data_IF_480863257920
#
_entry.id   IF_480863257920
#
_cell.length_a   1.000
_cell.length_b   1.000
_cell.length_c   1.000
_cell.angle_alpha   90.00
_cell.angle_beta   90.00
_cell.angle_gamma   90.00
#
_symmetry.space_group_name_H-M   'P 1'
#
loop_
_entity.id
_entity.type
_entity.pdbx_description
1 polymer ?
#
# COMPACT_ATOMS: atom_id res chain seq x y z
N UNK A 1 -12.36 17.31 -17.01
CA UNK A 1 -11.99 16.63 -15.92
C UNK A 1 -10.24 16.91 -16.30
N UNK A 2 -9.86 17.65 -15.23
CA UNK A 2 -8.20 17.88 -14.84
C UNK A 2 -7.34 16.98 -14.59
N UNK A 3 -6.71 16.42 -15.00
CA UNK A 3 -5.77 15.16 -14.01
C UNK A 3 -4.32 15.91 -13.64
N UNK A 4 -4.30 15.28 -12.37
CA UNK A 4 -2.80 15.40 -11.75
C UNK A 4 -1.94 14.51 -11.88
N UNK A 5 -0.85 14.30 -12.66
CA UNK A 5 0.36 13.30 -12.71
C UNK A 5 1.23 13.16 -11.81
N UNK A 6 1.39 11.95 -11.31
CA UNK A 6 2.91 11.98 -10.27
C UNK A 6 3.08 10.20 -10.61
N UNK A 7 4.91 9.75 -10.05
CA UNK A 7 4.94 8.72 -9.72
C UNK A 7 5.81 8.77 -9.59
N UNK A 8 6.40 7.56 -9.71
CA UNK A 8 8.07 6.80 -9.05
C UNK A 8 8.68 7.04 -10.12
N UNK A 9 9.99 8.85 -9.74
CA UNK A 9 10.62 9.07 -11.12
C UNK A 9 12.37 7.60 -11.05
N UNK A 10 11.83 7.00 -9.66
CA UNK A 10 13.59 6.00 -9.79
C UNK A 10 13.02 4.95 -10.67
N UNK A 11 11.83 4.31 -11.25
CA UNK A 11 11.71 3.65 -12.37
C UNK A 11 11.72 3.74 -13.26
N UNK A 12 12.70 3.72 -14.47
CA UNK A 12 12.89 3.53 -15.77
C UNK A 12 11.74 3.27 -16.63
N UNK A 13 11.10 1.83 -16.28
CA UNK A 13 9.63 2.06 -17.00
C UNK A 13 8.11 2.35 -16.65
N UNK A 14 8.98 3.99 -16.15
CA UNK A 14 7.72 4.81 -15.96
C UNK A 14 7.54 5.91 -17.56
N UNK A 15 8.76 6.44 -17.90
CA UNK A 15 8.90 7.23 -18.91
C UNK A 15 8.49 7.31 -20.44
N UNK A 16 8.47 6.11 -21.29
CA UNK A 16 8.37 6.23 -22.21
C UNK A 16 6.75 6.22 -21.95
N UNK A 17 5.72 4.87 -21.40
CA UNK A 17 4.57 4.90 -21.57
C UNK A 17 4.09 6.41 -20.95
N UNK A 18 4.55 7.31 -20.10
CA UNK A 18 3.69 8.47 -19.44
C UNK A 18 4.38 9.90 -20.42
N UNK A 19 5.73 9.43 -21.41
CA UNK A 19 5.32 10.24 -22.85
C UNK A 19 4.07 9.99 -23.73
N UNK A 20 4.16 8.94 -24.08
CA UNK A 20 2.41 8.60 -24.63
C UNK A 20 1.27 9.17 -24.32
N UNK A 21 1.28 9.13 -22.73
CA UNK A 21 -0.01 9.10 -22.41
C UNK A 21 0.03 10.53 -22.30
N UNK A 22 1.24 11.39 -22.04
CA UNK A 22 0.73 13.03 -22.13
C UNK A 22 0.87 13.50 -23.33
N UNK A 23 1.40 12.78 -24.37
CA UNK A 23 1.04 13.06 -26.02
C UNK A 23 -0.27 13.09 -26.23
N UNK A 24 -1.06 11.95 -25.78
CA UNK A 24 -2.36 11.89 -26.21
C UNK A 24 -2.99 12.92 -25.13
N UNK A 25 -3.19 13.55 -23.96
CA UNK A 25 -3.84 14.35 -23.32
C UNK A 25 -3.49 16.08 -24.29
N UNK A 26 -2.45 15.65 -25.00
CA UNK A 26 -2.55 16.87 -25.31
C UNK A 26 -2.77 17.25 -26.98
N UNK A 27 -3.07 16.42 -27.36
CA UNK A 27 -3.96 15.70 -28.91
C UNK A 27 -5.23 15.64 -28.98
N UNK A 28 -5.40 15.33 -27.39
CA UNK A 28 -7.61 15.68 -27.02
C UNK A 28 -7.69 16.73 -26.30
N UNK A 29 -6.71 17.50 -26.24
CA UNK A 29 -7.11 18.86 -25.64
C UNK A 29 -7.09 18.79 -24.11
N UNK A 30 -7.02 17.80 -23.72
CA UNK A 30 -7.55 17.03 -21.98
C UNK A 30 -6.41 18.48 -21.10
N UNK A 31 -6.90 18.64 -19.91
CA UNK A 31 -6.21 19.74 -19.26
C UNK A 31 -5.57 18.56 -17.97
N UNK A 32 -4.21 19.17 -18.03
CA UNK A 32 -3.66 18.25 -16.71
C UNK A 32 -2.41 19.24 -16.12
N UNK A 33 -2.14 18.67 -15.16
CA UNK A 33 -1.10 18.90 -14.37
C UNK A 33 0.38 18.08 -13.99
N UNK A 34 1.82 18.08 -13.67
CA UNK A 34 2.76 17.47 -13.93
C UNK A 34 3.38 17.66 -12.53
N UNK A 35 3.33 16.61 -11.26
CA UNK A 35 4.31 17.01 -10.35
C UNK A 35 5.86 17.15 -10.61
N UNK A 36 6.38 18.60 -10.32
CA UNK A 36 7.80 18.42 -10.78
C UNK A 36 8.40 17.26 -10.77
N UNK A 37 8.81 17.01 -10.06
CA UNK A 37 9.70 16.03 -9.99
C UNK A 37 9.85 15.07 -11.34
N UNK A 38 8.48 14.41 -11.66
CA UNK A 38 8.02 13.76 -13.08
C UNK A 38 8.83 14.66 -14.24
N UNK A 39 7.94 16.05 -14.45
CA UNK A 39 8.22 17.05 -15.57
C UNK A 39 9.76 17.10 -15.21
N UNK A 40 10.77 17.48 -14.34
CA UNK A 40 11.78 17.66 -14.82
C UNK A 40 12.81 16.54 -15.11
N UNK A 41 12.21 14.88 -14.76
CA UNK A 41 12.87 13.56 -15.42
C UNK A 41 12.28 13.47 -17.01
N UNK A 42 11.07 13.98 -17.31
CA UNK A 42 10.90 13.58 -18.78
C UNK A 42 11.82 14.74 -19.59
N UNK A 43 12.10 16.09 -19.02
CA UNK A 43 12.85 16.76 -19.59
C UNK A 43 14.07 16.34 -19.66
N UNK A 44 14.62 15.83 -18.86
CA UNK A 44 16.33 15.49 -18.58
C UNK A 44 16.36 13.95 -20.23
N UNK A 45 15.35 13.77 -20.57
CA UNK A 45 15.22 12.53 -21.18
C UNK A 45 14.88 12.93 -22.49
N UNK A 46 14.94 14.16 -22.54
CA UNK A 46 14.48 14.81 -23.96
C UNK A 46 12.79 14.07 -24.50
N UNK A 47 12.13 13.32 -23.56
CA UNK A 47 11.19 12.81 -23.75
C UNK A 47 9.53 13.65 -23.67
N UNK A 48 9.91 15.01 -23.40
CA UNK A 48 8.76 15.77 -23.99
C UNK A 48 9.47 17.72 -23.86
N UNK A 49 8.96 18.28 -24.84
CA UNK A 49 9.46 19.39 -24.91
C UNK A 49 9.36 20.34 -23.55
N UNK A 50 10.14 20.86 -23.31
CA UNK A 50 10.61 21.65 -22.00
C UNK A 50 9.65 23.14 -22.10
N UNK A 51 8.95 23.50 -23.28
CA UNK A 51 7.73 24.35 -22.95
C UNK A 51 6.92 23.61 -22.49
N UNK A 52 6.43 22.55 -22.59
CA UNK A 52 5.44 21.52 -22.19
C UNK A 52 5.27 21.90 -20.72
N UNK A 53 6.43 21.00 -20.48
CA UNK A 53 6.65 20.41 -18.75
C UNK A 53 6.62 22.17 -18.24
N UNK A 54 7.02 23.68 -18.88
CA UNK A 54 6.98 24.63 -17.63
C UNK A 54 5.73 25.36 -17.41
N UNK A 55 4.49 24.48 -18.71
CA UNK A 55 3.16 25.04 -18.64
C UNK A 55 1.98 24.49 -18.11
N UNK A 56 2.79 22.91 -17.59
CA UNK A 56 1.70 22.21 -16.92
C UNK A 56 2.77 21.63 -15.40
N UNK A 57 3.66 22.02 -14.94
CA UNK A 57 4.26 21.91 -14.20
C UNK A 57 3.63 22.24 -12.78
N UNK A 58 3.99 21.63 -11.48
CA UNK A 58 3.28 21.98 -10.49
C UNK A 58 3.69 21.50 -9.39
N UNK A 59 4.35 22.21 -8.34
CA UNK A 59 4.46 21.60 -6.88
C UNK A 59 3.87 20.51 -6.06
N UNK A 60 2.83 21.65 -6.05
CA UNK A 60 1.59 21.10 -4.75
C UNK A 60 0.41 19.99 -6.11
N UNK A 61 0.50 18.35 -6.10
CA UNK A 61 -0.48 18.25 -6.79
C UNK A 61 -1.82 18.00 -6.22
N UNK A 62 -1.95 18.14 -5.15
CA UNK A 62 -3.07 18.10 -4.60
C UNK A 62 -4.47 18.79 -5.15
N UNK A 63 -3.61 20.25 -5.36
CA UNK A 63 -4.76 20.93 -5.88
C UNK A 63 -4.62 21.26 -7.28
N UNK A 64 -3.65 20.78 -7.54
CA UNK A 64 -3.38 20.42 -9.56
C UNK A 64 -5.03 19.99 -10.38
N UNK A 65 -5.59 18.66 -9.97
CA UNK A 65 -6.08 17.86 -10.47
C UNK A 65 -7.70 17.79 -9.48
N UNK A 66 -8.68 17.45 -10.70
CA UNK A 66 -9.95 16.89 -10.07
C UNK A 66 -9.32 14.90 -9.76
N UNK A 67 -8.53 14.63 -10.04
CA UNK A 67 -8.01 13.27 -10.20
C UNK A 67 -6.51 13.12 -10.57
N UNK A 68 -5.95 12.23 -9.29
CA UNK A 68 -4.88 11.92 -9.65
C UNK A 68 -4.90 10.60 -9.84
N UNK A 69 -3.62 10.76 -11.00
CA UNK A 69 -2.76 9.45 -11.86
C UNK A 69 -1.67 9.26 -11.25
N UNK A 70 -1.56 8.00 -10.75
CA UNK A 70 -0.10 7.60 -9.95
C UNK A 70 0.40 6.65 -10.14
N UNK A 71 1.64 6.59 -10.92
CA UNK A 71 2.12 5.75 -11.60
C UNK A 71 3.24 5.26 -10.74
N UNK A 72 3.12 3.72 -10.72
CA UNK A 72 4.10 3.10 -9.26
C UNK A 72 3.58 1.41 -8.95
N UNK A 73 3.76 1.52 -7.97
CA UNK A 73 3.31 0.12 -7.11
C UNK A 73 2.47 0.78 -6.45
N UNK A 74 2.21 -0.34 -5.47
CA UNK A 74 0.87 0.09 -4.14
C UNK A 74 1.73 1.60 -2.88
N UNK A 75 3.34 1.31 -3.09
CA UNK A 75 4.14 2.14 -1.80
C UNK A 75 4.28 3.68 -3.05
N UNK A 76 4.05 3.73 -4.16
CA UNK A 76 4.23 4.76 -5.01
C UNK A 76 2.54 5.50 -5.05
N UNK A 77 1.67 4.83 -4.72
CA UNK A 77 0.51 5.17 -4.66
C UNK A 77 0.08 5.75 -2.65
N UNK A 78 0.83 4.86 -2.07
CA UNK A 78 1.04 5.34 -0.95
C UNK A 78 1.65 6.41 -0.25
N UNK A 79 2.45 7.10 -1.01
CA UNK A 79 3.49 8.07 -1.16
C UNK A 79 2.27 9.41 -1.86
N UNK A 80 1.53 8.97 -2.89
CA UNK A 80 0.67 10.00 -3.46
C UNK A 80 -0.35 10.42 -2.57
N UNK A 81 -0.96 9.57 -1.74
CA UNK A 81 -2.38 9.85 -1.07
C UNK A 81 -1.20 10.77 0.19
N UNK A 82 -0.40 10.33 0.89
CA UNK A 82 -0.10 11.43 1.88
C UNK A 82 0.63 12.45 1.15
N UNK A 83 1.00 12.53 -0.16
CA UNK A 83 1.17 14.37 -1.05
C UNK A 83 -0.62 14.98 -1.01
N UNK A 84 -1.28 14.27 -1.42
CA UNK A 84 -2.88 14.65 -1.69
C UNK A 84 -3.14 15.35 -0.24
N UNK A 85 -2.59 14.57 0.89
CA UNK A 85 -3.10 14.78 2.17
C UNK A 85 -4.88 14.31 2.14
N UNK A 86 -5.26 14.82 3.25
CA UNK A 86 -6.49 14.72 3.64
C UNK A 86 -7.67 15.63 2.71
N UNK A 87 -7.37 15.50 1.60
CA UNK A 87 -8.24 16.48 -0.07
C UNK A 87 -8.92 14.88 -0.38
N UNK A 88 -10.16 15.40 -0.40
CA UNK A 88 -11.27 14.58 -1.29
C UNK A 88 -10.99 13.95 -2.40
N UNK A 89 -9.45 14.73 -3.54
CA UNK A 89 -8.86 14.41 -4.63
C UNK A 89 -9.03 12.65 -5.12
N UNK A 90 -9.75 11.94 -5.71
CA UNK A 90 -9.88 10.71 -6.25
C UNK A 90 -7.70 10.25 -6.64
N UNK A 91 -7.48 9.05 -6.18
CA UNK A 91 -6.24 8.66 -7.00
C UNK A 91 -6.56 7.33 -7.78
N UNK A 92 -6.05 7.05 -9.06
CA UNK A 92 -6.03 5.81 -9.68
C UNK A 92 -4.83 5.25 -10.01
N UNK A 93 -4.31 4.41 -9.39
CA UNK A 93 -2.97 3.80 -9.01
C UNK A 93 -2.92 2.62 -10.40
N UNK A 94 -1.86 3.64 -11.44
CA UNK A 94 -1.32 3.00 -12.48
C UNK A 94 -0.26 1.95 -12.31
N UNK A 95 -0.04 0.39 -12.39
CA UNK A 95 1.08 -0.21 -12.08
C UNK A 95 2.20 -0.33 -13.37
N UNK A 96 3.23 -0.04 -13.19
CA UNK A 96 4.74 0.14 -14.10
C UNK A 96 5.07 -1.19 -14.05
N UNK A 97 4.79 -1.78 -13.20
CA UNK A 97 5.72 -3.69 -12.53
C UNK A 97 4.92 -4.58 -12.62
N UNK A 98 4.75 -5.03 -11.37
CA UNK A 98 4.37 -6.30 -10.56
C UNK A 98 2.50 -5.65 -10.02
N UNK A 99 1.68 -5.93 -10.55
CA UNK A 99 0.00 -5.80 -10.20
C UNK A 99 0.04 -5.42 -8.98
N UNK A 100 -0.48 -4.29 -7.91
CA UNK A 100 -0.97 -4.14 -6.93
C UNK A 100 -1.95 -4.64 -5.97
N UNK A 101 -2.20 -4.22 -5.18
CA UNK A 101 -3.35 -4.49 -4.43
C UNK A 101 -4.28 -2.79 -4.19
N UNK A 102 -3.72 -1.64 -4.52
CA UNK A 102 -4.19 -0.60 -4.68
C UNK A 102 -3.59 -0.31 -6.07
N UNK A 103 -2.50 -0.52 -6.70
CA UNK A 103 -1.91 0.24 -8.10
C UNK A 103 -2.51 -1.19 -8.99
N UNK A 104 -3.40 -1.02 -9.49
CA UNK A 104 -4.16 -2.67 -9.87
C UNK A 104 -4.66 -2.44 -11.36
N UNK A 105 -4.51 -1.19 -12.27
CA UNK A 105 -4.44 -0.65 -13.88
C UNK A 105 -3.22 -1.08 -14.27
N UNK A 106 -2.82 -1.96 -15.04
CA UNK A 106 -2.13 -2.01 -15.56
C UNK A 106 -1.27 -0.72 -16.73
N UNK A 107 -0.77 -0.73 -16.77
CA UNK A 107 0.30 0.46 -18.03
C UNK A 107 -0.35 0.63 -19.10
N UNK A 108 -0.52 -1.07 -19.35
CA UNK A 108 -1.15 -1.45 -21.00
C UNK A 108 -2.26 -0.33 -20.85
N UNK A 109 -3.08 -0.80 -20.21
CA UNK A 109 -4.45 -0.12 -20.10
C UNK A 109 -4.86 1.18 -19.60
N UNK A 110 -3.81 1.68 -20.02
CA UNK A 110 -3.81 3.33 -19.20
C UNK A 110 -4.83 4.12 -20.20
N UNK A 111 -5.16 3.93 -21.35
CA UNK A 111 -5.80 4.31 -22.57
C UNK A 111 -6.98 3.96 -22.28
N UNK A 112 -7.31 3.00 -21.94
CA UNK A 112 -9.13 2.11 -21.56
C UNK A 112 -9.43 2.41 -20.18
N UNK A 113 -8.67 2.52 -19.42
CA UNK A 113 -8.68 3.60 -18.14
C UNK A 113 -9.26 5.33 -18.42
N UNK A 114 -8.22 5.99 -19.32
CA UNK A 114 -8.79 7.08 -19.81
C UNK A 114 -10.00 7.12 -20.77
N UNK A 115 -10.62 6.59 -21.36
CA UNK A 115 -11.68 6.39 -22.09
C UNK A 115 -12.77 6.10 -21.49
N UNK A 116 -12.69 5.37 -20.10
CA UNK A 116 -13.88 5.20 -18.80
C UNK A 116 -13.85 6.46 -18.36
N UNK A 117 -13.00 7.63 -17.77
CA UNK A 117 -12.60 8.10 -17.01
C UNK A 117 -13.40 9.58 -17.57
N UNK A 118 -13.21 9.55 -18.76
CA UNK A 118 -14.14 11.11 -19.83
C UNK A 118 -15.73 10.34 -19.91
N UNK A 119 -16.09 8.94 -20.20
CA UNK A 119 -17.50 8.33 -19.86
C UNK A 119 -18.17 8.37 -18.82
N UNK A 120 -17.22 8.79 -17.64
CA UNK A 120 -17.95 8.82 -16.09
C UNK A 120 -18.33 7.30 -15.38
N UNK A 121 -17.19 6.28 -16.39
CA UNK A 121 -17.73 4.88 -15.95
C UNK A 121 -16.82 4.72 -15.28
N UNK A 122 -16.77 4.67 -13.93
CA UNK A 122 -15.46 4.49 -12.94
C UNK A 122 -16.15 4.48 -11.52
N UNK A 123 -16.17 3.94 -10.36
CA UNK A 123 -16.28 4.14 -9.11
C UNK A 123 -15.40 4.83 -8.14
N UNK A 124 -16.01 5.38 -7.25
CA UNK A 124 -14.84 5.66 -6.33
C UNK A 124 -15.02 4.96 -5.16
N UNK A 125 -13.91 4.35 -4.38
CA UNK A 125 -13.92 3.12 -2.77
C UNK A 125 -13.48 4.58 -1.86
N UNK A 126 -14.48 4.81 -1.27
CA UNK A 126 -13.34 5.66 0.14
C UNK A 126 -13.08 4.61 0.67
N UNK A 127 -11.62 4.82 1.60
CA UNK A 127 -10.38 4.26 1.99
C UNK A 127 -10.45 4.35 3.35
N UNK A 128 -11.23 3.44 4.46
CA UNK A 128 -10.66 4.19 5.95
C UNK A 128 -8.64 4.33 5.95
N UNK A 129 -8.71 4.96 7.07
CA UNK A 129 -7.49 5.94 6.77
C UNK A 129 -7.73 5.73 8.98
N UNK A 130 -6.58 5.48 9.51
CA UNK A 130 -6.31 5.22 11.19
C UNK A 130 -5.66 6.87 11.18
N UNK A 131 -5.53 7.47 12.01
CA UNK A 131 -4.65 8.82 12.52
C UNK A 131 -4.31 8.21 14.30
N UNK A 132 -2.98 8.60 14.42
CA UNK A 132 -2.53 8.48 15.55
C UNK A 132 -1.83 9.56 16.42
N UNK A 133 -2.30 9.62 17.30
CA UNK A 133 -1.61 11.02 18.59
C UNK A 133 -0.80 10.27 19.73
N UNK A 134 0.38 11.07 20.21
CA UNK A 134 1.39 10.92 20.73
C UNK A 134 0.96 12.07 21.84
N UNK A 135 0.88 11.50 22.77
CA UNK A 135 -0.07 11.96 24.26
C UNK A 135 1.20 12.98 25.16
N UNK A 136 2.50 13.27 24.60
CA UNK A 136 3.48 14.03 25.40
C UNK A 136 4.62 14.58 24.41
N UNK A 137 4.09 14.77 23.24
CA UNK A 137 5.87 14.88 22.30
C UNK A 137 5.16 16.06 21.12
N UNK A 138 5.66 17.06 21.17
CA UNK A 138 5.69 17.96 20.23
C UNK A 138 6.02 18.21 18.76
N UNK A 139 6.68 16.67 18.59
CA UNK A 139 7.16 16.51 17.49
C UNK A 139 6.46 15.25 16.70
N UNK A 140 5.38 15.07 16.95
CA UNK A 140 4.06 14.39 16.69
C UNK A 140 2.82 14.68 17.01
N UNK A 141 2.40 15.36 16.03
CA UNK A 141 1.65 16.59 16.57
C UNK A 141 -0.03 15.47 16.18
N UNK A 142 -0.09 14.76 14.74
CA UNK A 142 -0.72 13.73 14.01
C UNK A 142 -0.21 13.17 13.06
N UNK A 143 -0.03 11.73 13.25
CA UNK A 143 0.09 10.94 11.68
C UNK A 143 -1.04 9.89 11.30
N UNK A 144 -1.11 9.67 9.96
CA UNK A 144 -2.34 8.97 9.58
C UNK A 144 -1.58 7.58 8.65
N UNK A 145 -2.28 6.66 8.34
CA UNK A 145 -2.04 5.88 7.65
C UNK A 145 -2.95 5.25 7.35
N UNK A 146 -3.05 4.72 5.79
CA UNK A 146 -3.68 4.21 4.65
C UNK A 146 -3.83 2.61 5.14
N UNK A 147 -2.67 2.12 5.43
CA UNK A 147 -2.31 0.66 5.80
C UNK A 147 -2.26 0.36 7.02
N UNK A 148 -1.40 0.89 7.83
CA UNK A 148 -1.06 0.11 9.14
C UNK A 148 -0.15 1.29 9.72
N UNK A 149 0.04 1.49 10.98
CA UNK A 149 0.97 1.97 12.04
C UNK A 149 1.50 0.70 12.32
N UNK A 150 2.90 0.71 12.76
CA UNK A 150 3.92 -0.28 13.25
C UNK A 150 4.85 0.37 14.14
N UNK A 151 4.44 -0.82 15.03
CA UNK A 151 5.55 -0.82 16.92
C UNK A 151 6.30 -1.75 16.61
N UNK A 152 7.74 -1.10 16.79
CA UNK A 152 8.73 -2.22 16.25
C UNK A 152 10.17 -1.99 16.90
N UNK A 153 10.85 -2.87 16.95
CA UNK A 153 12.03 -3.03 17.99
C UNK A 153 13.41 -2.39 17.61
N UNK A 154 12.80 -1.84 16.40
CA UNK A 154 14.25 -0.95 15.57
C UNK A 154 16.04 -2.29 15.62
N UNK A 155 15.47 -3.60 15.20
CA UNK A 155 16.34 -4.61 15.40
C UNK A 155 16.96 -4.76 16.39
N UNK A 156 17.26 -3.95 17.55
CA UNK A 156 17.62 -4.63 18.72
C UNK A 156 17.54 -6.19 19.07
N UNK A 157 18.16 -6.30 19.59
CA UNK A 157 18.51 -7.81 20.37
C UNK A 157 16.94 -7.58 21.91
N UNK A 158 16.17 -9.13 21.89
CA UNK A 158 15.02 -8.63 22.90
C UNK A 158 13.51 -8.43 22.40
N UNK A 159 12.70 -8.59 23.30
CA UNK A 159 11.38 -8.64 22.61
C UNK A 159 10.72 -7.22 23.41
N UNK A 160 10.13 -6.07 23.34
CA UNK A 160 9.57 -5.19 23.25
C UNK A 160 8.13 -5.22 24.06
N UNK A 161 7.62 -4.69 25.04
CA UNK A 161 6.91 -4.81 25.85
C UNK A 161 5.65 -3.26 25.57
N UNK A 162 4.65 -4.12 24.90
CA UNK A 162 3.41 -2.94 24.19
C UNK A 162 2.01 -3.69 24.87
N UNK A 163 1.55 -2.68 25.69
CA UNK A 163 0.32 -2.69 26.62
C UNK A 163 -0.54 -2.12 25.51
N UNK A 164 -1.55 -2.38 25.82
CA UNK A 164 -2.80 -2.13 24.82
C UNK A 164 -4.27 -2.43 25.81
N UNK A 165 -4.68 -1.50 25.28
CA UNK A 165 -5.84 -0.60 25.95
C UNK A 165 -6.94 -0.90 24.71
N UNK A 166 -8.42 -1.40 24.38
CA UNK A 166 -9.41 -1.06 23.45
C UNK A 166 -10.28 -0.57 24.36
N UNK A 167 -10.61 1.20 23.71
CA UNK A 167 -12.37 1.48 24.42
C UNK A 167 -11.95 2.24 26.12
N UNK A 168 -10.36 1.94 26.66
CA UNK A 168 -10.13 1.85 28.01
C UNK A 168 -9.86 0.85 28.83
N UNK A 169 -10.69 0.07 27.88
CA UNK A 169 -10.24 -1.44 28.66
C UNK A 169 -8.82 -2.58 28.25
N UNK A 170 -8.26 -2.81 29.59
CA UNK A 170 -6.62 -3.68 28.90
C UNK A 170 -7.39 -4.74 28.13
N UNK A 171 -6.80 -4.42 26.84
CA UNK A 171 -6.88 -5.79 25.82
C UNK A 171 -5.65 -7.16 26.68
N UNK A 172 -4.04 -6.27 26.22
CA UNK A 172 -2.87 -7.16 26.40
C UNK A 172 -1.94 -6.58 26.92
N UNK A 173 -0.93 -7.51 27.41
CA UNK A 173 0.44 -6.71 27.14
C UNK A 173 1.42 -7.66 26.45
N UNK A 174 1.19 -7.35 25.01
CA UNK A 174 2.02 -8.18 24.16
C UNK A 174 3.97 -7.89 24.79
N UNK A 175 4.35 -9.32 24.22
CA UNK A 175 5.94 -9.32 24.12
C UNK A 175 6.21 -10.09 22.88
N UNK A 176 6.60 -9.35 21.95
CA UNK A 176 6.55 -8.96 20.78
C UNK A 176 8.17 -8.61 20.26
N UNK A 177 8.06 -9.09 19.01
CA UNK A 177 9.01 -8.09 18.17
C UNK A 177 8.58 -6.69 17.63
N UNK A 178 7.01 -7.16 17.52
CA UNK A 178 6.65 -5.58 17.53
C UNK A 178 4.90 -5.77 17.36
N UNK A 179 4.26 -4.77 16.75
CA UNK A 179 2.73 -4.84 16.89
C UNK A 179 1.82 -3.61 15.82
N UNK A 180 1.55 -4.69 14.75
CA UNK A 180 0.80 -3.76 13.35
C UNK A 180 -0.68 -3.62 14.19
N UNK A 181 -1.20 -2.24 13.59
CA UNK A 181 -2.36 -1.77 13.67
C UNK A 181 -2.84 -1.08 12.55
N UNK A 182 -3.91 -2.01 11.76
CA UNK A 182 -3.89 -2.39 10.48
C UNK A 182 -5.63 -1.85 10.25
N UNK A 183 -5.55 -0.78 8.86
CA UNK A 183 -6.79 -0.94 7.95
C UNK A 183 -7.61 -2.13 7.43
N UNK A 184 -8.43 -2.40 6.98
CA UNK A 184 -8.92 -3.31 6.01
C UNK A 184 -7.50 -3.14 4.58
N UNK A 185 -7.49 -2.04 4.18
CA UNK A 185 -7.18 -1.97 2.96
C UNK A 185 -5.40 -2.51 3.24
N UNK A 186 -4.55 -2.36 4.86
CA UNK A 186 -3.33 -2.58 5.36
C UNK A 186 -3.54 -4.06 5.60
N UNK A 187 -4.69 -4.80 5.61
CA UNK A 187 -4.67 -6.16 5.78
C UNK A 187 -3.79 -7.09 4.67
N UNK A 188 -3.35 -6.48 3.54
CA UNK A 188 -2.89 -7.05 2.71
C UNK A 188 -1.56 -6.78 2.12
N UNK A 189 -1.13 -5.98 2.98
CA UNK A 189 0.47 -5.40 3.21
C UNK A 189 0.65 -6.03 4.59
N UNK A 190 1.75 -5.49 5.21
CA UNK A 190 2.46 -5.80 6.28
C UNK A 190 2.00 -7.25 7.66
N UNK A 191 0.72 -6.84 7.72
CA UNK A 191 -0.16 -7.61 8.40
C UNK A 191 -0.45 -8.88 8.08
N UNK A 192 -0.66 -9.01 6.36
CA UNK A 192 -0.64 -10.56 5.72
C UNK A 192 0.72 -11.39 5.96
N UNK A 193 1.96 -10.85 6.09
CA UNK A 193 3.16 -11.30 6.32
C UNK A 193 3.24 -11.77 7.73
N UNK A 194 2.77 -11.28 8.57
CA UNK A 194 2.60 -11.81 10.04
C UNK A 194 1.52 -12.50 10.33
N UNK A 195 0.61 -13.06 9.39
CA UNK A 195 -0.42 -13.70 10.02
C UNK A 195 -1.68 -13.49 9.92
N UNK A 196 -1.64 -12.09 9.42
CA UNK A 196 -2.96 -11.12 9.44
C UNK A 196 -4.36 -11.88 8.48
N UNK A 197 -5.84 -11.63 8.97
CA UNK A 197 -6.70 -12.07 7.96
C UNK A 197 -6.62 -11.08 6.91
N UNK A 198 -6.99 -11.31 6.16
CA UNK A 198 -7.30 -10.56 4.92
C UNK A 198 -8.89 -9.65 5.21
N UNK A 199 -8.82 -8.60 5.14
CA UNK A 199 -10.15 -8.10 5.13
C UNK A 199 -10.80 -7.81 3.77
N UNK A 200 -11.81 -7.50 3.46
CA UNK A 200 -12.37 -6.97 2.18
C UNK A 200 -12.01 -5.14 2.51
N UNK A 201 -11.58 -4.39 1.51
CA UNK A 201 -11.36 -3.35 1.57
C UNK A 201 -12.89 -2.30 2.23
N UNK A 202 -14.21 -2.77 1.65
CA UNK A 202 -15.45 -2.13 2.21
C UNK A 202 -15.94 -2.47 3.67
N UNK A 203 -15.22 -3.58 4.26
CA UNK A 203 -15.75 -3.93 5.80
C UNK A 203 -14.91 -2.68 7.22
N UNK A 204 -15.71 -2.30 7.79
CA UNK A 204 -15.07 -1.41 8.62
C UNK A 204 -14.70 -1.69 10.14
N UNK A 205 -13.23 -1.91 9.39
CA UNK A 205 -12.89 -2.82 10.94
C UNK A 205 -10.88 -2.17 11.08
N UNK A 206 -10.86 -2.54 12.17
CA UNK A 206 -9.29 -2.46 12.59
C UNK A 206 -8.85 -3.53 12.96
N UNK A 207 -7.05 -3.81 12.61
CA UNK A 207 -6.69 -5.53 13.04
C UNK A 207 -5.25 -5.19 13.80
N UNK A 208 -5.45 -5.79 14.99
CA UNK A 208 -4.61 -5.60 16.00
C UNK A 208 -3.75 -6.99 15.31
N UNK A 209 -2.17 -6.52 14.97
CA UNK A 209 -1.56 -7.85 14.69
C UNK A 209 -0.04 -7.98 15.08
N UNK A 210 0.26 -8.69 16.00
CA UNK A 210 1.49 -8.70 16.95
C UNK A 210 2.51 -9.23 15.70
N UNK A 211 3.81 -8.74 16.17
CA UNK A 211 4.79 -9.26 14.72
C UNK A 211 5.89 -9.96 15.85
N UNK A 212 5.97 -11.84 15.33
CA UNK A 212 6.70 -12.76 16.29
C UNK A 212 6.48 -12.49 17.84
N UNK A 213 5.01 -12.82 18.75
CA UNK A 213 4.86 -12.84 19.28
C UNK A 213 5.55 -13.83 20.34
N UNK A 214 5.72 -13.62 21.81
CA UNK A 214 6.48 -14.52 22.21
C UNK A 214 5.75 -15.63 22.96
N UNK A 215 4.26 -15.30 23.23
CA UNK A 215 3.12 -16.03 23.72
C UNK A 215 2.81 -16.70 22.24
N UNK A 216 2.69 -18.22 22.13
CA UNK A 216 1.83 -19.14 20.99
C UNK A 216 0.43 -19.11 21.42
N UNK A 217 -0.46 -18.36 22.03
CA UNK A 217 -1.87 -18.03 22.50
C UNK A 217 -2.33 -17.01 21.54
N UNK A 218 -1.71 -15.89 21.50
CA UNK A 218 -1.89 -14.67 20.92
C UNK A 218 -1.90 -14.91 19.12
N UNK A 219 -2.94 -14.04 19.04
CA UNK A 219 -3.43 -14.31 17.55
C UNK A 219 -4.01 -12.77 17.41
N UNK A 220 -3.75 -12.62 16.05
CA UNK A 220 -4.58 -11.34 15.27
C UNK A 220 -5.89 -11.12 16.02
N UNK A 221 -6.59 -10.04 16.23
CA UNK A 221 -7.87 -9.49 16.14
C UNK A 221 -8.40 -8.34 15.64
N UNK A 222 -9.50 -8.82 15.55
CA UNK A 222 -9.91 -7.92 14.60
C UNK A 222 -11.06 -6.76 15.44
N UNK A 223 -11.16 -5.47 15.16
CA UNK A 223 -12.02 -4.51 16.22
C UNK A 223 -12.96 -3.67 15.38
N UNK A 224 -14.05 -3.33 15.98
CA UNK A 224 -14.64 -2.06 15.47
C UNK A 224 -13.90 -1.03 14.53
N UNK A 225 -14.63 -0.50 13.41
CA UNK A 225 -13.39 0.78 12.77
C UNK A 225 -13.08 1.96 13.59
N UNK A 226 -14.61 2.19 14.85
CA UNK A 226 -14.67 3.02 15.81
C UNK A 226 -14.35 3.10 17.10
N UNK A 227 -13.35 1.83 17.36
CA UNK A 227 -13.14 1.51 18.31
C UNK A 227 -11.47 2.30 18.65
N UNK A 228 -11.23 2.98 19.59
CA UNK A 228 -10.30 3.78 20.27
C UNK A 228 -9.13 2.69 20.83
N UNK A 229 -7.65 3.07 20.27
CA UNK A 229 -6.59 1.65 20.41
C UNK A 229 -5.69 2.60 21.29
N UNK A 230 -5.60 2.36 22.19
CA UNK A 230 -4.20 3.08 22.94
C UNK A 230 -3.03 1.97 23.10
N UNK A 231 -2.03 2.35 22.64
CA UNK A 231 -0.56 1.46 23.09
C UNK A 231 0.75 2.05 23.89
N UNK A 232 0.83 1.79 24.96
CA UNK A 232 2.09 2.07 25.33
C UNK A 232 3.24 0.97 25.25
N UNK A 233 4.33 1.50 25.07
CA UNK A 233 5.79 0.91 24.83
C UNK A 233 6.09 1.01 26.54
N UNK A 234 6.17 0.08 27.28
CA UNK A 234 6.65 -0.10 28.61
C UNK A 234 8.13 -0.12 28.56
N UNK A 235 8.79 -0.23 29.77
CA UNK A 235 10.39 -0.08 30.11
C UNK A 235 10.47 -0.87 29.03
N UNK A 236 11.73 -0.52 28.12
CA UNK A 236 12.57 -1.05 27.31
C UNK A 236 13.91 -0.44 27.36
N UNK A 237 14.58 -1.18 27.15
CA UNK A 237 16.32 -0.64 27.38
C UNK A 237 16.97 0.05 26.15
N UNK A 238 16.14 0.07 25.03
CA UNK A 238 16.72 0.11 23.17
C UNK A 238 15.37 0.76 22.93
N UNK A 239 16.22 1.70 22.05
CA UNK A 239 15.06 2.36 21.18
C UNK A 239 13.97 1.76 20.25
N UNK A 240 13.11 1.96 19.58
CA UNK A 240 11.74 1.51 18.86
C UNK A 240 11.46 2.58 18.04
N UNK A 241 10.79 1.57 16.82
CA UNK A 241 10.33 2.62 15.46
C UNK A 241 8.86 2.20 15.73
N UNK A 242 8.30 3.54 15.66
CA UNK A 242 6.99 4.10 15.11
C UNK A 242 6.55 4.10 14.06
N UNK A 243 6.04 3.65 12.90
CA UNK A 243 5.84 3.66 11.42
C UNK A 243 4.73 4.08 11.42
N UNK A 244 3.97 4.65 10.32
CA UNK A 244 3.08 5.40 9.50
C UNK A 244 3.12 4.62 7.81
N UNK A 245 2.77 3.85 7.82
CA UNK A 245 2.96 3.37 6.10
C UNK A 245 4.27 3.26 5.47
N UNK A 246 5.08 2.83 6.68
CA UNK A 246 6.31 2.69 6.35
C UNK A 246 7.56 4.05 6.36
N UNK A 247 7.00 5.21 6.75
CA UNK A 247 7.40 6.68 7.27
C UNK A 247 7.95 6.22 8.75
N UNK A 248 9.09 6.11 9.36
CA UNK A 248 9.23 5.87 10.47
C UNK A 248 9.85 6.58 11.20
N UNK A 249 9.74 6.82 12.59
CA UNK A 249 10.49 7.56 13.74
C UNK A 249 10.91 6.71 14.51
N UNK A 250 11.68 7.38 15.18
CA UNK A 250 13.02 6.39 16.01
C UNK A 250 12.82 6.96 17.55
N UNK A 251 12.03 6.61 18.21
CA UNK A 251 12.29 6.83 20.15
C UNK A 251 13.00 5.85 20.91
N UNK A 252 13.32 6.72 21.70
CA UNK A 252 14.69 6.12 23.00
C UNK A 252 13.80 6.29 24.11
N UNK A 253 12.38 7.08 24.03
CA UNK A 253 11.79 7.59 25.60
C UNK A 253 10.68 6.43 25.77
N UNK A 254 10.89 5.55 26.96
CA UNK A 254 9.91 4.98 28.10
C UNK A 254 8.81 5.52 27.85
N UNK A 255 7.49 4.41 27.69
CA UNK A 255 6.28 5.05 28.47
C UNK A 255 5.33 5.86 27.72
N UNK A 256 5.98 6.14 26.52
CA UNK A 256 4.94 7.15 25.26
C UNK A 256 3.44 6.24 25.05
N UNK A 257 2.74 6.95 25.12
CA UNK A 257 1.35 6.40 25.15
C UNK A 257 0.88 6.65 23.52
N UNK A 258 0.50 6.08 22.73
CA UNK A 258 0.00 6.74 21.27
C UNK A 258 -1.52 5.88 21.66
N UNK A 259 -2.28 7.01 21.04
CA UNK A 259 -3.50 6.78 20.77
C UNK A 259 -3.89 6.17 19.44
N UNK A 260 -4.66 5.22 19.02
CA UNK A 260 -4.61 5.12 17.30
C UNK A 260 -6.46 5.08 17.53
N UNK A 261 -7.06 5.71 16.56
CA UNK A 261 -8.35 5.68 16.13
C UNK A 261 -9.06 5.73 14.79
N UNK A 262 -9.90 5.99 14.08
CA UNK A 262 -9.99 6.23 12.92
C UNK A 262 -10.35 7.97 12.50
N UNK A 263 -9.23 7.99 11.86
CA UNK A 263 -9.32 9.41 11.05
C UNK A 263 -10.72 10.22 10.43
N UNK A 264 -10.72 11.18 10.74
CA UNK A 264 -11.82 12.03 9.84
C UNK A 264 -12.06 12.06 8.90
N UNK A 265 -10.82 11.97 7.77
CA UNK A 265 -11.14 11.33 6.50
C UNK A 265 -10.63 10.51 5.87
N UNK A 266 -11.16 10.02 4.79
CA UNK A 266 -10.83 8.73 4.18
C UNK A 266 -9.81 9.25 2.63
N UNK A 267 -9.18 8.63 2.20
CA UNK A 267 -8.74 8.01 0.82
C UNK A 267 -9.30 7.37 -0.14
N UNK A 268 -9.28 8.70 -0.80
CA UNK A 268 -10.54 7.86 -2.26
C UNK A 268 -9.68 7.07 -3.31
N UNK A 269 -10.14 6.05 -3.73
CA UNK A 269 -9.65 5.47 -4.96
C UNK A 269 -10.23 4.90 -6.04
N UNK A 270 -9.79 5.72 -6.87
CA UNK A 270 -10.83 5.26 -8.26
C UNK A 270 -10.50 3.74 -8.95
N UNK A 271 -11.44 3.19 -9.53
CA UNK A 271 -11.92 1.54 -9.63
C UNK A 271 -12.81 2.05 -10.78
N UNK A 272 -11.92 1.23 -11.85
CA UNK A 272 -12.67 0.69 -13.54
C UNK A 272 -14.08 -0.18 -12.96
N UNK A 273 -14.59 -0.21 -13.68
CA UNK A 273 -15.91 -1.83 -13.84
C UNK A 273 -14.88 -3.04 -13.79
N UNK A 274 -14.09 -3.01 -14.36
CA UNK A 274 -13.10 -4.42 -14.44
C UNK A 274 -12.29 -4.84 -13.40
N UNK A 275 -12.33 -3.92 -12.83
CA UNK A 275 -11.12 -4.23 -11.55
C UNK A 275 -12.35 -4.78 -10.08
N UNK A 276 -11.81 -5.61 -9.44
CA UNK A 276 -12.24 -6.47 -8.58
C UNK A 276 -11.72 -6.52 -7.52
N UNK A 277 -11.62 -6.62 -5.99
CA UNK A 277 -10.16 -6.62 -5.44
C UNK A 277 -10.65 -8.63 -5.05
N UNK A 278 -11.49 -9.36 -5.49
CA UNK A 278 -11.11 -10.90 -5.36
C UNK A 278 -10.39 -11.30 -6.56
N UNK A 279 -10.48 -10.40 -7.57
CA UNK A 279 -9.70 -10.42 -9.00
C UNK A 279 -8.07 -10.43 -8.52
N UNK A 280 -8.17 -9.36 -8.25
CA UNK A 280 -6.39 -9.34 -7.80
C UNK A 280 -6.44 -9.58 -6.68
N UNK A 281 -6.54 -10.48 -5.43
CA UNK A 281 -6.31 -11.35 -4.41
C UNK A 281 -6.10 -12.65 -5.07
N UNK A 282 -7.22 -13.10 -6.00
CA UNK A 282 -6.90 -14.42 -6.47
C UNK A 282 -4.90 -14.48 -7.63
N UNK A 283 -4.76 -13.44 -8.38
CA UNK A 283 -4.21 -13.41 -9.11
C UNK A 283 -2.77 -13.11 -8.42
N UNK A 284 -2.71 -11.93 -7.43
CA UNK A 284 -1.85 -11.76 -6.39
C UNK A 284 -1.01 -13.07 -5.40
N UNK A 285 -2.22 -14.25 -4.91
CA UNK A 285 -1.87 -14.70 -3.90
C UNK A 285 -2.29 -16.04 -4.89
N UNK A 286 -2.29 -16.09 -6.38
CA UNK A 286 -2.19 -17.61 -6.83
C UNK A 286 -3.23 -18.67 -6.36
N UNK A 287 -4.50 -18.02 -5.86
CA UNK A 287 -5.55 -18.79 -5.11
C UNK A 287 -5.91 -19.54 -6.56
N UNK A 288 -6.12 -21.07 -6.49
CA UNK A 288 -7.01 -21.33 -7.24
C UNK A 288 -6.01 -21.89 -9.01
N UNK A 289 -4.30 -21.78 -8.61
CA UNK A 289 -3.71 -22.23 -9.59
C UNK A 289 -3.09 -23.41 -9.58
N UNK A 290 -3.74 -24.46 -9.89
CA UNK A 290 -2.92 -25.81 -9.72
C UNK A 290 -1.60 -25.93 -10.30
N UNK A 291 -0.45 -26.10 -9.74
CA UNK A 291 0.83 -26.38 -10.12
C UNK A 291 0.36 -27.64 -10.87
N UNK A 292 0.62 -27.64 -12.43
CA UNK A 292 0.48 -29.25 -13.03
C UNK A 292 2.01 -29.46 -12.80
N UNK A 293 1.60 -30.79 -11.61
CA UNK A 293 2.31 -31.50 -11.69
C UNK A 293 2.67 -32.26 -12.87
N UNK A 294 2.31 -32.29 -13.93
CA UNK A 294 2.81 -32.93 -15.51
C UNK A 294 4.25 -31.88 -16.00
N UNK A 295 5.39 -32.95 -15.56
CA UNK A 295 6.36 -32.73 -16.12
C UNK A 295 7.63 -33.90 -15.53
N UNK A 296 6.93 -35.44 -15.05
CA UNK A 296 6.87 -36.41 -15.24
C UNK A 296 6.35 -37.25 -16.40
N UNK A 297 7.40 -36.93 -17.46
CA UNK A 297 7.36 -37.83 -19.11
C UNK A 297 7.86 -39.03 -18.77
N UNK A 298 7.02 -40.42 -19.10
CA UNK A 298 7.49 -41.38 -18.19
C UNK A 298 7.76 -42.28 -19.80
N UNK A 299 8.65 -41.33 -20.71
CA UNK A 299 8.77 -42.06 -21.73
C UNK A 299 10.19 -42.19 -21.73
N UNK A 300 11.00 -43.23 -20.77
CA UNK A 300 12.52 -43.72 -20.72
C UNK A 300 11.92 -45.44 -20.75
N UNK A 301 12.10 -45.76 -21.92
CA UNK A 301 11.80 -46.89 -21.49
C UNK A 301 13.37 -47.76 -21.12
N UNK A 302 12.71 -48.58 -19.93
CA UNK A 302 13.70 -49.56 -18.87
C UNK A 302 14.23 -50.99 -20.26
N UNK A 303 15.60 -50.78 -20.08
CA UNK A 303 17.00 -51.85 -20.65
C UNK A 303 15.78 -53.03 -20.20
N UNK A 304 15.90 -54.04 -21.03
CA UNK A 304 15.24 -55.41 -20.31
C UNK A 304 16.57 -55.86 -20.29
N UNK A 305 16.79 -56.52 -18.82
CA UNK A 305 17.49 -57.47 -18.08
C UNK A 305 17.32 -58.72 -18.81
N UNK A 306 17.70 -59.09 -19.73
CA UNK A 306 18.52 -59.98 -20.92
C UNK A 306 18.31 -61.09 -19.45
N UNK A 307 17.41 -62.19 -19.42
CA UNK A 307 17.54 -63.63 -18.13
C UNK A 307 18.53 -64.64 -19.17
N UNK A 308 19.45 -64.67 -19.24
CA UNK A 308 20.51 -65.53 -19.65
C UNK A 308 20.76 -67.03 -19.12
N UNK A 309 18.82 -67.62 -19.89
CA UNK A 309 19.84 -69.35 -19.44
C UNK A 309 20.58 -70.04 -19.46
N UNK A 310 21.36 -70.58 -19.69
CA UNK A 310 22.68 -71.71 -19.64
C UNK A 310 23.11 -72.64 -18.49
N UNK A 311 22.33 -73.81 -19.06
CA UNK A 311 23.15 -75.17 -18.67
C UNK A 311 23.80 -75.09 -17.67
#
# INVERSE_FOLDING_TARGET
MVYGITGNPTKDSLWDPLAELLGRLLADGLEFWIHEPIAEGLVERDLIDSAVCRDHAVSNIAEAGDLVLSFGGDGTLLRTAHLTGPNDTPLLGVNIGRLGFLADIEIEQIHDALNALEEDDYRVEERLVLQAQLASHSAFDTEWALNEFVLDRSGAAGLIQIEVAVDGTHLNTYWADGLIIGTPTGSTAYSLSTGGPIIAPGVEAVILTPIAPHTLTVRPIVLPADATITCQVLQNDQPYVFAADGRSTLFDEHGLQFTVERAAHTVNLVKLPSQHFFHTLRSKLMWGVRRSEDSDDPATPRPETETGSGT
#
